data_IF_325830665131
#
_entry.id   IF_325830665131
#
_cell.length_a   1.000
_cell.length_b   1.000
_cell.length_c   1.000
_cell.angle_alpha   90.00
_cell.angle_beta   90.00
_cell.angle_gamma   90.00
#
_symmetry.space_group_name_H-M   'P 1'
#
loop_
_entity.id
_entity.type
_entity.pdbx_description
1 polymer ?
#
# COMPACT_ATOMS: atom_id res chain seq x y z
N UNK A 1 12.13 18.69 -34.31
CA UNK A 1 10.99 17.51 -34.27
C UNK A 1 11.64 16.66 -33.44
N UNK A 2 11.79 16.99 -32.42
CA UNK A 2 12.29 15.21 -31.10
C UNK A 2 11.37 15.06 -30.81
N UNK A 3 11.74 13.61 -30.81
CA UNK A 3 10.65 12.48 -30.33
C UNK A 3 11.26 12.18 -29.03
N UNK A 4 10.53 12.13 -27.55
CA UNK A 4 10.78 11.75 -26.46
C UNK A 4 10.91 10.10 -26.54
N UNK A 5 12.04 9.37 -26.93
CA UNK A 5 11.59 7.87 -26.41
C UNK A 5 12.10 7.70 -25.36
N UNK A 6 11.04 7.58 -24.02
CA UNK A 6 11.10 7.40 -22.50
C UNK A 6 10.94 5.72 -23.05
N UNK A 7 12.09 5.19 -23.00
CA UNK A 7 12.27 3.67 -23.16
C UNK A 7 13.37 3.51 -21.31
N UNK A 8 12.15 3.08 -21.00
CA UNK A 8 12.46 2.16 -19.44
C UNK A 8 12.22 1.22 -19.42
N UNK A 9 13.27 0.13 -20.04
CA UNK A 9 12.96 -1.22 -19.53
C UNK A 9 14.26 -2.03 -19.17
N UNK A 10 13.81 -1.88 -17.76
CA UNK A 10 14.92 -3.22 -17.30
C UNK A 10 13.54 -4.21 -16.55
N UNK A 11 14.22 -5.71 -17.40
CA UNK A 11 13.84 -6.43 -17.04
C UNK A 11 14.31 -7.07 -15.82
N UNK A 12 13.35 -7.78 -15.17
CA UNK A 12 13.59 -7.98 -13.40
C UNK A 12 12.85 -9.53 -13.68
N UNK A 13 13.45 -10.58 -13.05
CA UNK A 13 13.05 -12.03 -13.40
C UNK A 13 12.25 -11.86 -11.99
N UNK A 14 11.12 -12.69 -12.04
CA UNK A 14 10.36 -13.00 -10.86
C UNK A 14 10.98 -13.38 -9.72
N UNK A 15 10.86 -12.79 -8.81
CA UNK A 15 10.81 -13.45 -7.23
C UNK A 15 9.86 -13.69 -5.99
N UNK A 16 9.06 -14.90 -5.82
CA UNK A 16 8.15 -14.88 -5.18
C UNK A 16 8.48 -14.39 -3.50
N UNK A 17 7.81 -13.29 -3.12
CA UNK A 17 7.73 -13.44 -1.88
C UNK A 17 6.27 -12.71 -1.00
N UNK A 18 5.93 -12.57 0.15
CA UNK A 18 4.84 -12.39 0.69
C UNK A 18 4.93 -10.75 0.65
N UNK A 19 3.44 -10.28 0.46
CA UNK A 19 3.75 -8.98 0.82
C UNK A 19 1.64 -8.59 1.71
N UNK A 20 2.08 -7.39 2.21
CA UNK A 20 0.84 -6.43 2.58
C UNK A 20 -0.44 -6.61 1.35
N UNK A 21 -1.85 -7.61 1.45
CA UNK A 21 -2.23 -7.26 0.26
C UNK A 21 -1.79 -8.71 -0.41
N UNK A 22 -0.71 -9.35 0.14
CA UNK A 22 -0.44 -10.36 -1.17
C UNK A 22 0.45 -10.25 -2.21
N UNK A 23 0.64 -11.11 -2.88
CA UNK A 23 0.98 -10.89 -4.28
C UNK A 23 -0.43 -10.09 -5.11
N UNK A 24 -1.17 -11.01 -5.11
CA UNK A 24 -2.49 -10.92 -5.78
C UNK A 24 -2.84 -9.86 -5.42
N UNK A 25 -2.98 -9.09 -4.42
CA UNK A 25 -3.58 -7.89 -4.14
C UNK A 25 -2.81 -6.52 -4.39
N UNK A 26 -1.62 -6.46 -4.34
CA UNK A 26 -0.67 -5.61 -5.46
C UNK A 26 -0.89 -5.44 -6.47
N UNK A 27 -0.46 -6.64 -6.84
CA UNK A 27 -1.06 -6.86 -8.70
C UNK A 27 -1.92 -6.35 -8.98
N UNK A 28 -3.02 -6.52 -8.50
CA UNK A 28 -4.37 -6.16 -8.45
C UNK A 28 -4.42 -4.67 -8.37
N UNK A 29 -4.06 -3.90 -7.43
CA UNK A 29 -4.02 -2.33 -7.50
C UNK A 29 -3.17 -1.63 -8.22
N UNK A 30 -1.89 -2.63 -8.69
CA UNK A 30 -0.90 -1.67 -9.42
C UNK A 30 -1.46 -1.80 -10.68
N UNK A 31 -2.50 -2.86 -11.34
CA UNK A 31 -2.69 -3.41 -12.68
C UNK A 31 -3.84 -1.82 -13.28
N UNK A 32 -4.44 -1.62 -12.28
CA UNK A 32 -5.50 -0.37 -12.86
C UNK A 32 -4.49 0.66 -12.88
N UNK A 33 -3.39 1.08 -12.27
CA UNK A 33 -2.63 2.57 -12.48
C UNK A 33 -2.09 2.75 -13.48
N UNK A 34 -2.07 1.35 -14.77
CA UNK A 34 -1.48 1.90 -16.26
C UNK A 34 -2.36 1.78 -17.00
N UNK A 35 -3.74 1.72 -17.12
CA UNK A 35 -4.68 1.41 -17.99
C UNK A 35 -4.70 2.10 -19.30
N UNK A 36 -3.81 2.69 -20.11
CA UNK A 36 -4.20 3.09 -21.48
C UNK A 36 -3.52 1.65 -22.25
N UNK A 37 -2.50 0.81 -21.67
CA UNK A 37 -1.96 -0.10 -22.20
C UNK A 37 -1.59 -1.49 -21.66
N UNK A 38 -2.24 -1.89 -21.81
CA UNK A 38 -2.79 -3.74 -20.73
C UNK A 38 -1.68 -4.60 -21.25
N UNK A 39 -0.65 -4.13 -22.43
CA UNK A 39 0.56 -4.77 -22.91
C UNK A 39 1.77 -4.90 -21.85
N UNK A 40 1.43 -3.95 -20.83
CA UNK A 40 2.93 -3.87 -19.67
C UNK A 40 2.73 -4.03 -18.46
N UNK A 41 2.67 -5.10 -18.14
CA UNK A 41 2.29 -5.39 -16.34
C UNK A 41 3.13 -5.19 -15.40
N UNK A 42 4.08 -4.06 -16.43
CA UNK A 42 5.26 -3.72 -15.19
C UNK A 42 5.03 -3.05 -13.66
N UNK A 43 4.05 -2.35 -13.85
CA UNK A 43 3.53 -2.03 -11.88
C UNK A 43 2.99 -3.26 -11.43
N UNK A 44 2.04 -4.33 -12.04
CA UNK A 44 1.95 -5.23 -11.62
C UNK A 44 2.87 -6.12 -11.09
N UNK A 45 3.71 -6.51 -11.96
CA UNK A 45 5.65 -7.32 -11.74
C UNK A 45 6.41 -6.98 -10.76
N UNK A 46 6.41 -5.47 -10.29
CA UNK A 46 6.97 -4.94 -8.80
C UNK A 46 6.21 -4.64 -8.06
N UNK A 47 5.02 -5.10 -7.69
CA UNK A 47 4.32 -4.34 -6.92
C UNK A 47 4.71 -5.42 -5.71
N UNK A 48 4.86 -6.40 -5.24
CA UNK A 48 5.62 -6.91 -4.24
C UNK A 48 6.84 -6.72 -3.83
N UNK A 49 7.93 -6.09 -4.98
CA UNK A 49 9.34 -6.05 -4.54
C UNK A 49 9.37 -5.66 -3.61
N UNK A 50 8.70 -4.62 -3.01
CA UNK A 50 9.44 -3.74 -1.83
C UNK A 50 9.53 -4.85 -0.10
N UNK A 51 8.76 -6.06 -0.63
CA UNK A 51 8.54 -6.62 0.51
C UNK A 51 9.84 -7.50 0.39
N UNK A 52 9.94 -8.44 -1.16
CA UNK A 52 11.42 -9.22 -1.11
C UNK A 52 12.54 -8.17 -0.87
N UNK A 53 12.69 -7.08 -0.97
CA UNK A 53 13.83 -5.89 -0.62
C UNK A 53 14.38 -6.11 0.55
N UNK A 54 12.96 -5.45 1.16
CA UNK A 54 12.80 -5.45 3.03
C UNK A 54 14.06 -6.31 3.87
N UNK A 55 14.03 -8.21 3.31
CA UNK A 55 14.22 -9.15 3.67
C UNK A 55 15.90 -8.76 3.18
N UNK A 56 16.38 -8.12 2.63
CA UNK A 56 17.89 -7.71 2.24
C UNK A 56 19.07 -7.33 3.18
N UNK A 57 20.03 -7.40 3.24
CA UNK A 57 20.99 -6.37 3.49
C UNK A 57 20.57 -5.39 3.32
N UNK A 58 20.61 -4.83 2.27
CA UNK A 58 20.22 -3.58 1.37
C UNK A 58 18.90 -2.75 1.69
N UNK A 59 17.92 -3.56 1.94
CA UNK A 59 16.53 -3.27 1.70
C UNK A 59 16.18 -3.04 3.53
N UNK A 60 16.83 -3.63 4.53
CA UNK A 60 16.38 -4.08 5.82
C UNK A 60 16.15 -2.22 6.38
N UNK A 61 16.77 -1.53 5.91
CA UNK A 61 15.96 -0.05 6.37
C UNK A 61 14.58 0.28 6.04
N UNK A 62 13.84 -0.27 5.21
CA UNK A 62 12.59 0.30 4.78
C UNK A 62 11.36 -1.42 5.69
N UNK A 63 11.80 -1.66 6.34
CA UNK A 63 11.14 -2.71 7.27
C UNK A 63 9.85 -1.61 7.56
N UNK A 64 10.15 -1.29 8.72
CA UNK A 64 8.81 -0.10 8.91
C UNK A 64 8.25 0.42 8.05
N UNK A 65 8.43 0.68 6.96
CA UNK A 65 7.68 1.47 5.91
C UNK A 65 6.53 1.21 5.42
N UNK A 66 6.04 -0.31 5.92
CA UNK A 66 4.92 -1.12 5.08
C UNK A 66 4.02 -1.00 5.57
N UNK A 67 3.77 -0.06 6.61
CA UNK A 67 2.82 0.08 8.09
C UNK A 67 2.63 1.60 8.86
N UNK A 68 1.39 1.87 9.25
CA UNK A 68 1.83 2.57 10.70
C UNK A 68 1.04 1.54 11.86
N UNK A 69 1.45 1.95 12.97
CA UNK A 69 0.93 2.00 14.14
C UNK A 69 0.17 2.32 14.57
N UNK A 70 -1.18 2.66 14.26
CA UNK A 70 -1.98 3.27 15.17
C UNK A 70 -2.19 3.18 17.03
N UNK A 71 -1.95 3.82 17.55
CA UNK A 71 -2.06 3.56 18.83
C UNK A 71 -3.66 4.08 19.29
N UNK A 72 -4.18 3.25 19.18
CA UNK A 72 -5.63 3.33 19.38
C UNK A 72 -6.60 1.92 20.28
N UNK A 73 -7.60 2.26 19.95
CA UNK A 73 -8.59 1.45 20.85
C UNK A 73 -9.83 0.02 20.35
N UNK A 74 -9.12 -0.51 19.18
CA UNK A 74 -10.63 -1.27 18.54
C UNK A 74 -10.85 -2.15 20.06
N UNK A 75 -12.60 -1.99 19.30
CA UNK A 75 -13.33 -1.50 18.37
C UNK A 75 -14.11 -0.17 18.80
N UNK A 76 -13.34 0.40 20.00
CA UNK A 76 -14.25 1.53 20.65
C UNK A 76 -13.50 2.60 19.92
N UNK A 77 -12.43 2.61 19.33
CA UNK A 77 -12.02 3.75 18.67
C UNK A 77 -11.00 3.78 17.77
N UNK A 78 -10.97 4.18 16.44
CA UNK A 78 -9.87 3.55 15.25
C UNK A 78 -9.39 5.22 14.89
N UNK A 79 -8.45 5.55 14.99
CA UNK A 79 -7.71 6.68 14.41
C UNK A 79 -6.41 6.84 14.42
N UNK A 80 -5.88 7.05 13.07
CA UNK A 80 -4.53 7.69 12.91
C UNK A 80 -3.84 9.00 13.13
N UNK A 81 -2.68 8.63 13.97
CA UNK A 81 -2.39 10.37 14.44
C UNK A 81 -0.64 10.34 14.18
N UNK A 82 -0.32 10.87 12.92
CA UNK A 82 0.98 10.72 11.82
C UNK A 82 1.92 11.28 13.17
N UNK A 83 1.95 12.59 14.26
CA UNK A 83 2.63 12.54 15.27
C UNK A 83 2.55 11.58 15.89
N UNK A 84 1.86 11.09 16.65
CA UNK A 84 1.59 9.72 17.58
C UNK A 84 2.20 8.85 16.93
N UNK A 85 1.83 8.37 15.86
CA UNK A 85 2.29 6.85 15.77
C UNK A 85 3.14 6.13 14.84
N UNK A 86 3.71 7.28 13.89
CA UNK A 86 5.00 7.86 12.93
C UNK A 86 6.13 7.60 14.26
N UNK A 87 7.07 6.47 13.66
CA UNK A 87 8.42 6.39 14.36
C UNK A 87 9.68 7.25 13.81
N UNK A 88 10.63 7.50 14.92
CA UNK A 88 11.95 7.99 14.00
C UNK A 88 12.72 6.95 12.98
N UNK A 89 12.13 5.54 12.88
CA UNK A 89 12.42 4.85 11.90
C UNK A 89 11.71 4.61 10.62
N UNK A 90 10.69 5.91 10.53
CA UNK A 90 9.88 6.30 10.09
C UNK A 90 8.43 5.32 9.38
N UNK A 91 7.86 5.23 8.56
CA UNK A 91 6.41 4.86 8.39
C UNK A 91 6.31 4.62 7.36
N UNK A 92 4.55 3.90 6.80
CA UNK A 92 4.15 4.29 5.40
C UNK A 92 3.57 5.32 4.87
N UNK A 93 3.35 6.42 5.52
CA UNK A 93 2.70 8.10 5.49
C UNK A 93 4.31 8.22 5.41
N UNK A 94 5.21 8.39 6.17
CA UNK A 94 6.62 9.03 6.23
C UNK A 94 7.22 8.55 4.84
N UNK A 95 7.20 7.49 4.24
CA UNK A 95 8.04 6.59 3.21
C UNK A 95 7.03 7.03 1.82
N UNK A 96 5.38 7.04 1.60
CA UNK A 96 4.90 7.61 0.50
C UNK A 96 5.69 9.19 0.43
N UNK A 97 5.47 9.93 1.07
CA UNK A 97 5.96 11.17 1.43
C UNK A 97 7.43 11.84 0.62
N UNK A 98 8.31 10.68 1.10
CA UNK A 98 9.89 10.46 0.97
C UNK A 98 9.72 10.03 -0.76
N UNK A 99 8.81 8.80 -0.81
CA UNK A 99 9.37 8.15 -2.63
C UNK A 99 8.50 9.07 -3.19
N UNK A 100 7.26 9.73 -3.20
CA UNK A 100 6.45 11.07 -4.09
C UNK A 100 7.84 11.89 -4.18
N UNK A 101 8.57 12.61 -3.75
CA UNK A 101 9.21 13.37 -3.52
C UNK A 101 10.65 13.05 -4.52
N UNK A 102 11.11 12.00 -4.26
CA UNK A 102 11.94 10.55 -5.31
C UNK A 102 11.81 10.53 -6.59
N UNK A 103 10.26 9.97 -6.74
CA UNK A 103 9.82 9.89 -8.04
C UNK A 103 9.70 11.65 -9.01
N UNK A 104 9.14 12.70 -8.15
CA UNK A 104 9.52 13.68 -8.58
C UNK A 104 10.90 14.86 -9.20
N UNK A 105 11.88 14.46 -8.49
CA UNK A 105 12.83 14.54 -8.53
C UNK A 105 13.96 14.15 -9.82
N UNK A 106 13.66 15.10 -10.48
CA UNK A 106 14.76 14.90 -12.07
C UNK A 106 16.15 14.57 -12.32
N UNK A 107 16.65 15.19 -10.71
CA UNK A 107 18.04 15.23 -10.52
C UNK A 107 18.50 13.80 -10.14
N UNK A 108 17.92 12.93 -9.78
CA UNK A 108 17.93 11.29 -9.39
C UNK A 108 18.15 10.72 -10.64
N UNK A 109 19.28 9.49 -10.49
CA UNK A 109 19.36 8.49 -11.17
C UNK A 109 18.50 7.98 -11.88
N UNK A 110 18.16 7.33 -13.01
CA UNK A 110 16.78 6.58 -13.44
C UNK A 110 16.78 5.19 -12.36
N UNK A 111 18.03 4.83 -12.23
CA UNK A 111 18.08 3.33 -11.28
C UNK A 111 17.26 4.05 -9.38
N UNK A 112 17.24 5.19 -9.36
CA UNK A 112 16.90 5.61 -7.61
C UNK A 112 15.62 6.37 -7.94
N UNK A 113 15.27 6.87 -9.16
CA UNK A 113 13.82 7.47 -9.75
C UNK A 113 12.91 5.76 -9.76
N UNK A 114 13.28 4.71 -10.54
CA UNK A 114 12.98 3.27 -10.54
C UNK A 114 12.22 2.21 -9.04
N UNK A 115 13.55 2.78 -8.23
CA UNK A 115 13.70 2.01 -6.92
C UNK A 115 12.61 2.96 -6.12
N UNK A 116 12.51 4.27 -6.36
CA UNK A 116 11.29 4.61 -5.73
C UNK A 116 10.03 4.81 -6.31
N UNK A 117 9.80 4.49 -7.47
CA UNK A 117 8.44 3.97 -8.00
C UNK A 117 8.19 3.09 -7.98
N UNK A 118 9.07 1.95 -7.38
CA UNK A 118 8.81 0.63 -6.98
C UNK A 118 7.97 0.79 -5.55
N UNK A 119 8.89 1.33 -4.77
CA UNK A 119 8.01 1.69 -3.35
C UNK A 119 7.23 2.39 -3.14
N UNK A 120 6.93 3.27 -4.01
CA UNK A 120 5.40 3.97 -4.57
C UNK A 120 4.56 3.23 -4.45
N UNK A 121 4.80 2.37 -5.24
CA UNK A 121 3.62 1.52 -6.27
C UNK A 121 3.01 0.53 -4.88
N UNK A 122 4.08 -0.02 -4.27
CA UNK A 122 3.67 -1.37 -3.21
C UNK A 122 3.04 -0.08 -2.00
N UNK A 123 3.36 0.59 -1.43
CA UNK A 123 3.25 1.58 -0.07
C UNK A 123 1.58 2.08 -0.42
N UNK A 124 1.43 2.56 -1.51
CA UNK A 124 -0.02 2.78 -1.79
C UNK A 124 -1.48 1.70 -1.62
N UNK A 125 -0.66 0.63 -1.83
CA UNK A 125 -1.06 -0.75 -1.44
C UNK A 125 -1.84 -0.81 0.08
N UNK A 126 0.03 -1.19 0.61
CA UNK A 126 -0.08 -1.31 2.15
C UNK A 126 -1.01 -0.43 2.40
N UNK A 127 -0.73 0.97 2.27
CA UNK A 127 -1.91 2.18 3.28
C UNK A 127 -3.49 1.96 3.35
N UNK A 128 -3.76 1.07 2.01
CA UNK A 128 -5.46 1.04 1.58
C UNK A 128 -5.59 -0.31 2.60
N UNK A 129 -4.79 -1.91 3.40
CA UNK A 129 -5.37 -2.79 4.21
C UNK A 129 -5.08 -2.05 5.46
N UNK A 130 -6.55 -2.51 6.13
CA UNK A 130 -6.67 -1.77 7.46
C UNK A 130 -5.85 -2.29 8.66
N UNK A 131 -5.10 -3.41 8.56
CA UNK A 131 -4.33 -3.73 9.59
C UNK A 131 -3.22 -3.36 9.55
N UNK A 132 -2.67 -2.87 8.66
CA UNK A 132 -1.34 -2.24 8.35
C UNK A 132 -1.55 -0.79 8.67
N UNK A 133 -2.52 -0.32 9.47
CA UNK A 133 -3.04 1.11 9.95
C UNK A 133 -2.98 1.01 11.36
N UNK A 134 -2.43 -0.18 11.96
CA UNK A 134 -3.40 -0.82 13.43
C UNK A 134 -2.09 -1.29 14.23
N UNK A 135 -1.98 -1.17 15.40
CA UNK A 135 -0.97 -1.02 16.60
C UNK A 135 -1.59 -2.83 16.81
N UNK A 136 -2.70 -2.54 17.58
CA UNK A 136 -3.06 -3.80 17.98
C UNK A 136 -2.75 -5.40 17.71
N UNK A 137 -2.70 -5.98 18.77
CA UNK A 137 -2.07 -7.73 18.52
C UNK A 137 -0.66 -7.38 17.63
N UNK A 138 -0.04 -6.65 17.31
CA UNK A 138 1.30 -6.31 16.28
C UNK A 138 0.13 -6.38 14.62
N UNK A 139 -0.75 -5.61 14.95
CA UNK A 139 -1.65 -5.41 13.04
C UNK A 139 -2.44 -6.32 12.97
N UNK A 140 -2.81 -7.52 13.93
CA UNK A 140 -3.33 -8.53 13.30
C UNK A 140 -2.57 -9.46 13.78
N UNK A 141 -0.94 -9.94 13.96
CA UNK A 141 -0.52 -10.88 13.94
C UNK A 141 -0.35 -11.57 14.58
N UNK A 142 -0.80 -11.85 15.66
CA UNK A 142 -0.57 -11.90 17.11
C UNK A 142 -1.92 -12.51 17.63
N UNK A 143 -2.85 -12.29 16.60
CA UNK A 143 -4.38 -12.69 16.77
C UNK A 143 -4.78 -14.48 16.20
N UNK A 144 -4.25 -15.41 16.76
CA UNK A 144 -4.56 -16.55 15.86
C UNK A 144 -5.67 -16.91 15.71
N UNK A 145 -6.27 -17.63 14.62
CA UNK A 145 -7.16 -17.12 13.77
C UNK A 145 -7.58 -19.16 13.15
N UNK A 146 -8.55 -19.14 13.11
CA UNK A 146 -8.62 -20.66 11.69
C UNK A 146 -9.72 -20.10 10.62
N UNK A 147 -9.23 -19.95 9.27
CA UNK A 147 -9.93 -19.54 7.94
C UNK A 147 -10.25 -20.98 7.13
N UNK A 148 -11.24 -21.31 6.75
CA UNK A 148 -11.46 -22.48 5.17
C UNK A 148 -10.29 -23.86 5.93
N UNK A 149 -10.54 -23.99 7.45
CA UNK A 149 -10.26 -25.14 7.93
C UNK A 149 -8.72 -25.25 8.34
N UNK A 150 -8.04 -24.29 8.20
CA UNK A 150 -6.65 -24.38 8.59
C UNK A 150 -6.53 -23.05 9.84
N UNK A 151 -6.04 -24.34 10.90
CA UNK A 151 -5.80 -23.66 12.43
C UNK A 151 -4.94 -22.99 12.02
N UNK A 152 -4.51 -22.11 13.37
CA UNK A 152 -3.14 -21.62 13.62
C UNK A 152 -2.59 -20.75 12.82
N UNK A 153 -3.56 -19.93 11.85
CA UNK A 153 -3.15 -19.02 10.76
C UNK A 153 -3.57 -17.31 11.78
N UNK A 154 -2.90 -16.37 10.71
CA UNK A 154 -3.44 -14.86 11.99
C UNK A 154 -4.09 -14.38 10.99
N UNK A 155 -4.76 -13.12 12.01
CA UNK A 155 -6.24 -12.66 10.98
C UNK A 155 -5.09 -11.92 10.01
N UNK A 156 -3.91 -11.31 9.81
CA UNK A 156 -3.00 -10.37 9.19
C UNK A 156 -2.99 -10.90 7.85
N UNK A 157 -2.55 -12.28 7.99
CA UNK A 157 -2.09 -13.30 6.87
C UNK A 157 -3.20 -13.32 6.38
N UNK A 158 -4.84 -13.57 6.86
CA UNK A 158 -5.90 -13.60 6.06
C UNK A 158 -6.08 -12.53 5.30
N UNK A 159 -6.32 -11.36 5.86
CA UNK A 159 -6.52 -10.17 5.23
C UNK A 159 -5.42 -10.23 3.92
N UNK A 160 -4.15 -9.83 4.44
CA UNK A 160 -3.13 -10.03 2.95
C UNK A 160 -3.30 -10.83 1.83
N UNK A 161 -4.05 -12.60 2.47
CA UNK A 161 -3.57 -13.40 1.60
C UNK A 161 -4.40 -14.24 1.06
N UNK A 162 -5.09 -15.10 2.10
CA UNK A 162 -6.58 -15.96 2.49
C UNK A 162 -7.92 -15.49 1.97
N UNK A 163 -7.82 -14.10 1.95
CA UNK A 163 -9.35 -13.69 2.01
C UNK A 163 -9.32 -13.55 0.59
N UNK A 164 -8.20 -12.70 -0.15
CA UNK A 164 -8.08 -12.47 -1.60
C UNK A 164 -8.32 -13.81 -2.20
N UNK A 165 -6.86 -13.98 -2.29
CA UNK A 165 -6.86 -15.71 -2.83
C UNK A 165 -7.99 -16.69 -2.89
N UNK A 166 -8.89 -16.61 -2.01
CA UNK A 166 -10.19 -17.04 -1.86
C UNK A 166 -11.40 -16.52 -2.72
N UNK A 167 -11.13 -15.46 -2.82
CA UNK A 167 -12.28 -14.34 -3.91
C UNK A 167 -12.10 -14.97 -5.13
N UNK A 168 -11.03 -15.51 -5.43
CA UNK A 168 -10.44 -15.14 -6.67
C UNK A 168 -10.36 -16.64 -7.32
N UNK A 169 -9.64 -17.70 -6.31
CA UNK A 169 -9.42 -18.53 -6.92
C UNK A 169 -8.20 -18.94 -7.15
N UNK A 170 -7.03 -18.09 -6.92
CA UNK A 170 -5.76 -18.19 -7.26
C UNK A 170 -4.63 -16.81 -7.17
N UNK A 171 -3.31 -16.89 -6.97
CA UNK A 171 -2.70 -16.32 -7.12
C UNK A 171 -1.59 -15.89 -8.15
N UNK A 172 -2.04 -16.29 -9.18
CA UNK A 172 -1.32 -15.88 -10.31
C UNK A 172 -1.73 -14.45 -11.15
N UNK A 173 -0.80 -13.51 -11.71
CA UNK A 173 -0.78 -12.35 -12.29
C UNK A 173 -1.64 -12.47 -12.91
N UNK A 174 -2.43 -13.36 -13.53
CA UNK A 174 -3.27 -13.67 -14.73
C UNK A 174 -4.64 -13.36 -13.82
N UNK A 175 -4.78 -14.25 -12.21
CA UNK A 175 -6.09 -13.72 -11.67
C UNK A 175 -6.41 -12.24 -11.17
N UNK A 176 -4.84 -11.66 -10.69
CA UNK A 176 -5.00 -10.52 -10.14
C UNK A 176 -5.45 -9.43 -11.51
N UNK A 177 -4.68 -9.64 -12.77
CA UNK A 177 -5.46 -8.86 -13.87
C UNK A 177 -7.04 -8.93 -13.95
N UNK A 178 -7.20 -10.39 -13.97
CA UNK A 178 -8.97 -10.92 -14.04
C UNK A 178 -9.43 -9.59 -13.04
N UNK A 179 -9.25 -9.99 -11.84
CA UNK A 179 -9.79 -8.90 -10.90
C UNK A 179 -10.12 -7.46 -10.96
N UNK A 180 -8.48 -6.97 -11.14
CA UNK A 180 -8.60 -5.60 -11.51
C UNK A 180 -9.46 -5.15 -12.65
N UNK A 181 -9.63 -6.03 -13.80
CA UNK A 181 -10.68 -5.88 -14.98
C UNK A 181 -12.15 -5.82 -14.19
N UNK A 182 -12.59 -6.62 -13.26
CA UNK A 182 -13.55 -6.17 -12.79
C UNK A 182 -14.25 -5.30 -11.61
N UNK A 183 -12.78 -5.41 -11.17
CA UNK A 183 -13.22 -3.80 -9.68
C UNK A 183 -12.91 -2.23 -10.87
N UNK A 184 -12.13 -2.27 -12.22
CA UNK A 184 -12.15 -1.28 -13.31
C UNK A 184 -13.96 -1.36 -13.14
N UNK A 185 -14.30 -2.08 -14.17
CA UNK A 185 -15.60 -1.51 -14.49
C UNK A 185 -16.31 -1.15 -13.51
N UNK A 186 -16.48 -1.84 -12.10
CA UNK A 186 -17.22 -1.57 -11.14
C UNK A 186 -16.93 0.37 -10.38
N UNK A 187 -15.43 0.72 -10.85
CA UNK A 187 -15.36 1.87 -11.07
C UNK A 187 -15.75 2.94 -12.31
N UNK A 188 -15.50 2.38 -13.71
CA UNK A 188 -15.89 3.08 -14.63
C UNK A 188 -17.50 3.21 -14.83
N UNK A 189 -18.22 2.33 -14.21
CA UNK A 189 -19.84 2.33 -15.27
C UNK A 189 -20.37 1.56 -13.82
N UNK A 190 -19.84 0.53 -12.60
CA UNK A 190 -20.46 0.28 -11.94
C UNK A 190 -20.91 0.44 -10.17
N UNK A 191 -20.89 -0.43 -9.24
CA UNK A 191 -21.56 0.05 -8.23
C UNK A 191 -20.47 1.25 -7.33
N UNK A 192 -19.02 1.28 -8.03
CA UNK A 192 -18.07 2.51 -7.40
C UNK A 192 -17.71 3.84 -8.10
N UNK A 193 -19.06 4.10 -9.06
CA UNK A 193 -19.01 4.86 -9.98
C UNK A 193 -18.60 6.75 -9.75
N UNK A 194 -20.15 6.31 -8.89
CA UNK A 194 -20.50 7.85 -7.82
C UNK A 194 -19.55 8.28 -6.52
N UNK A 195 -18.48 6.98 -6.36
CA UNK A 195 -17.61 7.22 -5.38
C UNK A 195 -15.91 7.24 -5.24
N UNK A 196 -15.88 7.07 -6.46
CA UNK A 196 -14.46 7.03 -7.05
C UNK A 196 -13.88 8.17 -7.03
N UNK A 197 -14.71 9.54 -7.04
CA UNK A 197 -13.84 11.20 -7.39
C UNK A 197 -13.48 11.14 -5.71
N UNK A 198 -14.87 10.78 -4.63
CA UNK A 198 -14.55 11.13 -3.26
C UNK A 198 -13.22 10.70 -2.75
N UNK A 199 -12.52 9.35 -3.55
CA UNK A 199 -11.46 8.76 -2.79
C UNK A 199 -9.74 9.57 -2.87
N UNK A 200 -9.88 10.43 -3.90
CA UNK A 200 -8.58 11.32 -4.47
C UNK A 200 -9.01 12.64 -3.93
N UNK A 201 -10.29 13.11 -3.32
CA UNK A 201 -10.33 14.19 -2.94
C UNK A 201 -9.39 14.88 -2.02
N UNK A 202 -8.52 14.19 -1.56
CA UNK A 202 -7.78 15.15 -0.55
C UNK A 202 -5.78 14.54 -1.09
N UNK A 203 -5.86 14.15 -2.47
CA UNK A 203 -4.95 13.65 -3.06
C UNK A 203 -4.35 15.35 -3.49
N UNK A 204 -3.23 15.01 -3.09
CA UNK A 204 -2.15 16.56 -3.32
C UNK A 204 0.00 15.55 -3.06
N UNK A 205 0.14 15.73 -4.15
CA UNK A 205 1.62 15.32 -4.38
C UNK A 205 2.74 16.26 -3.38
N UNK A 206 2.09 17.53 -2.98
CA UNK A 206 3.47 19.08 -2.29
C UNK A 206 2.88 18.48 -0.85
N UNK A 207 1.40 17.63 -0.34
CA UNK A 207 1.39 17.85 0.96
C UNK A 207 1.08 16.36 1.12
N UNK A 208 2.19 15.05 0.84
CA UNK A 208 1.60 13.47 0.47
C UNK A 208 1.45 13.42 1.94
N UNK A 209 1.84 13.86 2.62
CA UNK A 209 1.72 13.22 4.55
C UNK A 209 0.28 13.85 4.61
N UNK A 210 -0.11 14.55 4.68
CA UNK A 210 -1.85 14.90 5.34
C UNK A 210 -2.71 13.91 4.36
N UNK A 211 -2.33 13.69 2.91
CA UNK A 211 -3.20 12.85 1.90
C UNK A 211 -3.14 11.12 2.53
N UNK A 212 -1.53 11.31 2.58
CA UNK A 212 -1.39 9.08 3.30
C UNK A 212 -2.29 9.39 4.49
N UNK A 213 -1.79 10.28 5.35
CA UNK A 213 -2.80 10.10 7.08
C UNK A 213 -4.12 10.18 6.75
N UNK A 214 -4.75 10.88 5.28
CA UNK A 214 -6.21 10.77 5.29
C UNK A 214 -6.41 9.16 4.58
N UNK A 215 -5.73 8.93 3.89
CA UNK A 215 -5.86 7.41 3.89
C UNK A 215 -5.44 6.13 4.27
N UNK A 216 -5.04 6.48 5.52
CA UNK A 216 -4.28 5.34 6.67
C UNK A 216 -5.27 5.41 7.37
N UNK A 217 -6.20 6.98 7.65
CA UNK A 217 -7.42 7.17 8.71
C UNK A 217 -8.46 6.30 8.18
N UNK A 218 -9.37 6.27 6.24
CA UNK A 218 -10.01 5.90 5.83
C UNK A 218 -9.85 4.06 6.16
N UNK A 219 -8.43 3.75 6.15
CA UNK A 219 -8.74 2.13 6.33
C UNK A 219 -8.29 1.61 7.66
N UNK A 220 -7.86 2.31 8.61
CA UNK A 220 -7.29 1.80 10.17
C UNK A 220 -9.30 2.02 10.95
N UNK A 221 -10.27 3.07 10.43
CA UNK A 221 -11.24 3.16 10.64
C UNK A 221 -12.40 1.80 10.19
N UNK A 222 -11.65 1.29 9.61
CA UNK A 222 -12.50 -0.18 8.99
C UNK A 222 -12.16 -1.34 9.84
N UNK A 223 -10.99 -1.11 10.75
CA UNK A 223 -10.62 -2.00 11.62
C UNK A 223 -11.77 -1.77 12.89
N UNK A 224 -12.53 -0.99 13.68
CA UNK A 224 -13.57 -0.66 14.37
C UNK A 224 -14.63 -1.41 13.48
N UNK A 225 -14.97 -1.07 12.32
CA UNK A 225 -16.47 -1.78 12.01
C UNK A 225 -16.44 -3.04 11.19
N UNK A 226 -15.80 -3.18 10.54
CA UNK A 226 -15.66 -4.29 9.55
C UNK A 226 -14.18 -5.67 10.24
N UNK A 227 -12.98 -5.22 10.14
CA UNK A 227 -12.69 -6.02 10.91
C UNK A 227 -12.34 -6.60 12.24
N UNK A 228 -12.92 -5.81 13.23
CA UNK A 228 -12.29 -6.18 14.73
C UNK A 228 -13.96 -5.78 15.22
N UNK A 229 -15.04 -5.90 14.23
CA UNK A 229 -16.28 -5.05 14.99
C UNK A 229 -16.47 -5.13 16.70
N UNK A 230 -16.63 -6.59 17.00
CA UNK A 230 -16.88 -7.79 18.15
C UNK A 230 -15.65 -7.70 19.42
N UNK A 231 -14.28 -7.16 18.95
CA UNK A 231 -13.02 -7.07 19.55
C UNK A 231 -12.58 -8.75 19.14
N UNK A 232 -10.75 -9.19 19.22
CA UNK A 232 -10.11 -9.96 19.13
C UNK A 232 -10.95 -11.27 19.90
N UNK A 233 -11.16 -11.62 20.73
CA UNK A 233 -11.71 -12.71 21.37
C UNK A 233 -12.88 -13.45 20.31
N UNK A 234 -13.66 -12.88 19.84
CA UNK A 234 -14.57 -13.04 19.11
C UNK A 234 -14.14 -13.57 17.38
N UNK A 235 -13.10 -13.70 17.28
CA UNK A 235 -12.45 -13.55 16.16
C UNK A 235 -11.60 -15.09 16.45
N UNK A 236 -11.45 -15.56 17.36
CA UNK A 236 -10.49 -16.24 18.20
C UNK A 236 -11.61 -17.62 17.88
N UNK A 237 -12.73 -17.26 17.90
CA UNK A 237 -13.98 -18.50 18.41
C UNK A 237 -14.43 -19.00 16.77
N UNK A 238 -14.12 -20.37 16.76
CA UNK A 238 -14.58 -21.16 15.11
C UNK A 238 -13.90 -20.62 13.95
N UNK A 239 -14.52 -21.33 12.92
CA UNK A 239 -13.57 -20.77 11.80
C UNK A 239 -14.56 -19.36 11.23
N UNK A 240 -13.34 -18.69 10.49
CA UNK A 240 -13.72 -16.99 10.01
C UNK A 240 -14.80 -17.45 8.83
N UNK A 241 -14.54 -18.71 8.06
CA UNK A 241 -14.77 -19.10 6.86
C UNK A 241 -16.17 -20.13 7.23
N UNK A 242 -17.32 -19.30 6.47
CA UNK A 242 -17.35 -18.60 5.39
C UNK A 242 -18.00 -17.55 6.07
N UNK A 243 -18.61 -17.10 7.08
CA UNK A 243 -19.12 -16.56 8.11
C UNK A 243 -18.99 -15.06 7.99
N UNK A 244 -17.61 -15.13 8.52
CA UNK A 244 -16.68 -13.79 8.86
C UNK A 244 -16.32 -13.43 7.15
N UNK A 245 -15.57 -14.02 6.52
CA UNK A 245 -15.49 -14.21 5.27
C UNK A 245 -16.45 -13.23 4.23
N UNK A 246 -17.76 -13.73 4.04
CA UNK A 246 -19.00 -13.21 3.80
C UNK A 246 -19.18 -11.57 3.83
N UNK A 247 -18.73 -11.38 4.96
CA UNK A 247 -18.82 -10.32 5.68
C UNK A 247 -17.88 -8.97 5.60
N UNK A 248 -16.89 -9.81 5.10
CA UNK A 248 -15.71 -8.59 4.98
C UNK A 248 -15.32 -8.79 3.58
N UNK A 249 -15.36 -9.72 2.57
CA UNK A 249 -15.08 -9.51 1.40
C UNK A 249 -15.12 -8.10 0.22
N UNK A 250 -16.77 -7.81 0.58
CA UNK A 250 -16.86 -6.69 -0.19
C UNK A 250 -15.79 -5.52 -0.12
N UNK A 251 -15.67 -5.12 1.67
CA UNK A 251 -14.78 -4.25 2.12
C UNK A 251 -13.17 -4.58 1.57
N UNK A 252 -12.37 -5.44 1.21
CA UNK A 252 -11.59 -6.23 0.52
C UNK A 252 -11.10 -5.76 -0.73
N UNK A 253 -12.02 -5.91 -1.75
CA UNK A 253 -12.56 -5.16 -2.56
C UNK A 253 -12.15 -3.71 -2.82
N UNK A 254 -13.22 -3.33 -2.25
CA UNK A 254 -13.26 -1.76 -1.76
C UNK A 254 -12.23 -0.99 -1.74
N UNK A 255 -11.28 -1.51 -0.64
CA UNK A 255 -9.96 -1.06 -0.59
C UNK A 255 -8.97 -1.79 -1.18
N UNK A 256 -9.12 -2.15 -2.09
CA UNK A 256 -7.95 -2.98 -3.47
C UNK A 256 -8.37 -1.93 -4.45
N UNK A 257 -9.60 -1.87 -4.68
CA UNK A 257 -9.88 -0.84 -5.89
C UNK A 257 -9.85 0.49 -5.66
N UNK A 258 -9.94 1.09 -4.20
CA UNK A 258 -9.39 2.21 -3.51
C UNK A 258 -7.64 2.62 -4.05
N UNK A 259 -6.97 1.55 -3.46
CA UNK A 259 -5.67 1.57 -4.06
C UNK A 259 -5.34 2.08 -4.68
N UNK A 260 -5.51 0.78 -6.08
CA UNK A 260 -5.34 1.06 -7.51
C UNK A 260 -5.94 2.97 -8.02
N UNK A 261 -6.81 3.42 -7.34
CA UNK A 261 -7.51 4.66 -7.91
C UNK A 261 -6.46 5.50 -7.70
N UNK A 262 -5.80 5.41 -6.18
CA UNK A 262 -5.31 6.56 -5.58
C UNK A 262 -3.97 6.57 -6.01
N UNK A 263 -3.68 5.16 -6.62
CA UNK A 263 -1.86 5.22 -7.12
C UNK A 263 -2.42 5.68 -8.82
N UNK A 264 -2.99 5.49 -9.08
CA UNK A 264 -3.16 5.95 -10.75
C UNK A 264 -3.84 7.44 -10.76
N UNK A 265 -4.25 8.12 -9.90
CA UNK A 265 -4.09 9.48 -9.55
C UNK A 265 -2.98 10.25 -9.04
N UNK A 266 -1.95 9.28 -8.06
CA UNK A 266 -0.92 10.30 -7.87
C UNK A 266 0.09 9.94 -9.30
N UNK A 267 -0.03 8.91 -9.50
CA UNK A 267 1.11 8.99 -10.32
C UNK A 267 0.75 9.72 -11.53
N UNK A 268 -0.05 10.09 -11.96
CA UNK A 268 -0.86 10.79 -13.04
C UNK A 268 -0.33 12.84 -12.30
N UNK A 269 -0.24 12.67 -11.40
CA UNK A 269 -0.04 14.44 -10.60
C UNK A 269 1.29 14.18 -10.55
N UNK A 270 2.44 13.13 -10.32
CA UNK A 270 3.85 13.63 -10.23
C UNK A 270 3.71 13.83 -11.61
N UNK A 271 3.43 13.06 -12.71
CA UNK A 271 3.71 13.02 -14.50
C UNK A 271 3.22 14.79 -14.86
N UNK A 272 2.47 15.24 -14.64
CA UNK A 272 1.89 16.07 -14.92
C UNK A 272 2.38 17.13 -14.62
N UNK A 273 2.70 17.51 -12.75
CA UNK A 273 3.91 18.47 -12.55
C UNK A 273 5.45 18.29 -12.96
N UNK A 274 5.77 17.54 -13.01
CA UNK A 274 7.12 16.88 -14.41
C UNK A 274 7.29 17.38 -15.38
N UNK A 275 6.39 17.40 -16.19
CA UNK A 275 5.92 18.20 -17.34
C UNK A 275 5.91 19.45 -17.29
N UNK A 276 5.05 20.16 -16.48
CA UNK A 276 4.93 21.40 -16.27
C UNK A 276 6.23 22.27 -15.53
N UNK A 277 7.14 21.27 -15.01
CA UNK A 277 7.99 21.79 -14.28
C UNK A 277 9.32 21.78 -15.54
N UNK A 278 9.38 21.10 -16.72
CA UNK A 278 9.88 20.92 -17.88
C UNK A 278 9.69 21.79 -18.65
N UNK A 279 8.12 22.46 -18.88
CA UNK A 279 8.22 23.51 -19.74
C UNK A 279 8.52 25.17 -19.06
N UNK A 280 8.28 24.79 -17.46
CA UNK A 280 8.49 26.19 -17.28
C UNK A 280 10.52 26.49 -17.37
N UNK A 281 11.18 25.01 -17.01
CA UNK A 281 12.36 25.20 -17.22
C UNK A 281 13.15 25.71 -18.14
N UNK A 282 12.61 25.37 -19.86
CA UNK A 282 12.42 25.52 -20.78
C UNK A 282 12.21 27.53 -21.10
N UNK A 283 12.03 27.61 -19.91
CA UNK A 283 12.08 29.48 -19.80
C UNK A 283 12.84 30.42 -19.16
N UNK A 284 13.46 29.39 -17.89
CA UNK A 284 14.45 30.26 -17.08
C UNK A 284 15.39 29.28 -16.29
N UNK A 285 16.22 29.05 -16.31
CA UNK A 285 17.24 28.95 -15.58
C UNK A 285 17.15 29.16 -13.92
N UNK A 286 16.62 30.36 -13.64
CA UNK A 286 16.87 30.86 -12.53
C UNK A 286 15.40 30.89 -11.19
N UNK A 287 14.53 29.68 -12.17
CA UNK A 287 13.75 29.33 -11.26
C UNK A 287 13.77 28.14 -10.47
N UNK A 288 14.97 27.17 -10.73
CA UNK A 288 15.76 26.10 -9.92
C UNK A 288 16.33 25.77 -8.93
N UNK A 289 16.83 27.10 -8.70
CA UNK A 289 17.35 27.71 -7.33
C UNK A 289 16.60 28.10 -6.06
N UNK A 290 15.52 27.37 -6.44
CA UNK A 290 14.18 27.81 -5.25
C UNK A 290 13.53 26.44 -4.86
N UNK A 291 13.41 25.69 -5.59
CA UNK A 291 12.68 24.74 -5.01
C UNK A 291 13.57 23.64 -4.35
N UNK A 292 14.61 23.46 -4.17
CA UNK A 292 15.61 22.26 -3.81
C UNK A 292 15.60 22.08 -2.35
N UNK A 293 14.49 22.60 -1.39
CA UNK A 293 14.86 21.86 -0.13
C UNK A 293 13.29 21.62 0.10
N UNK A 294 13.28 20.26 0.07
CA UNK A 294 12.30 19.44 1.07
C UNK A 294 12.19 19.50 2.55
N UNK A 295 11.54 20.19 3.36
CA UNK A 295 11.17 20.16 4.53
C UNK A 295 11.74 19.02 5.01
N UNK A 296 12.84 18.87 6.52
CA UNK A 296 12.75 17.75 6.98
C UNK A 296 11.45 17.29 7.36
N UNK A 297 11.65 15.77 7.61
CA UNK A 297 10.37 15.07 8.24
C UNK A 297 10.33 15.28 9.58
N UNK A 298 9.10 16.00 10.35
CA UNK A 298 9.05 16.30 11.46
C UNK A 298 9.64 15.10 12.46
N UNK A 299 9.71 15.25 13.88
CA UNK A 299 10.58 14.30 14.71
C UNK A 299 9.30 13.51 14.93
N UNK A 300 9.93 12.29 14.79
CA UNK A 300 9.07 10.94 14.81
C UNK A 300 8.77 11.03 16.59
N UNK A 301 7.81 10.05 17.87
CA UNK A 301 7.44 9.53 18.83
C UNK A 301 8.21 8.68 19.03
N UNK A 302 8.71 8.10 20.15
CA UNK A 302 9.15 7.11 20.59
C UNK A 302 8.29 5.58 20.33
N UNK A 303 9.04 4.88 19.93
CA UNK A 303 8.18 3.72 19.11
C UNK A 303 7.04 3.13 20.59
N UNK A 304 5.45 2.82 20.06
CA UNK A 304 4.85 2.14 20.90
C UNK A 304 5.40 0.41 20.73
N UNK A 305 4.87 -0.44 22.05
CA UNK A 305 5.03 -1.50 21.95
C UNK A 305 4.67 -2.74 20.85
N UNK A 306 3.81 -2.18 20.15
CA UNK A 306 3.88 -2.97 18.82
C UNK A 306 4.28 -2.64 17.63
N UNK A 307 4.70 -1.43 17.91
CA UNK A 307 6.17 -1.32 16.55
C UNK A 307 7.37 -1.71 17.30
N UNK A 308 7.66 -2.04 17.95
CA UNK A 308 8.72 -2.35 19.45
C UNK A 308 8.96 -4.26 18.70
N UNK A 309 7.45 -4.69 18.90
CA UNK A 309 7.27 -6.10 18.38
C UNK A 309 7.50 -6.34 17.45
N UNK A 310 7.00 -5.91 16.04
CA UNK A 310 7.38 -6.11 14.79
C UNK A 310 8.76 -6.27 14.44
N UNK A 311 9.79 -4.75 15.14
CA UNK A 311 10.68 -4.44 14.75
C UNK A 311 11.66 -5.67 15.59
N UNK A 312 11.03 -6.68 16.27
CA UNK A 312 11.91 -7.71 16.96
C UNK A 312 11.26 -8.39 15.71
N UNK A 313 10.36 -8.68 14.90
CA UNK A 313 10.01 -9.76 14.24
C UNK A 313 10.79 -9.73 13.11
N UNK A 314 11.55 -9.13 13.08
CA UNK A 314 11.82 -8.55 11.65
C UNK A 314 11.36 -7.99 10.67
N UNK A 315 9.89 -7.32 11.09
CA UNK A 315 9.07 -6.70 10.19
C UNK A 315 8.68 -7.48 8.81
N UNK A 316 7.94 -8.85 9.61
CA UNK A 316 7.82 -9.79 8.33
C UNK A 316 6.84 -9.64 8.60
N UNK A 317 5.81 -9.46 8.07
CA UNK A 317 3.77 -9.80 7.35
C UNK A 317 4.26 -11.44 7.91
N UNK A 318 3.83 -12.17 9.26
CA UNK A 318 3.90 -13.78 9.10
C UNK A 318 3.04 -14.58 8.15
N UNK A 319 3.36 -14.48 6.75
CA UNK A 319 2.92 -15.05 5.53
C UNK A 319 3.54 -16.26 5.01
N UNK A 320 4.77 -16.24 5.73
CA UNK A 320 5.37 -17.22 5.34
C UNK A 320 5.89 -18.77 5.61
N UNK A 321 4.77 -18.99 6.40
CA UNK A 321 4.42 -20.53 7.21
C UNK A 321 3.76 -21.37 6.26
N UNK A 322 3.27 -21.55 4.87
CA UNK A 322 2.64 -22.35 4.40
C UNK A 322 2.54 -22.85 3.07
N UNK A 323 4.13 -23.37 2.57
CA UNK A 323 4.33 -23.96 1.37
C UNK A 323 4.53 -24.86 2.21
N UNK A 324 3.59 -26.52 2.30
CA UNK A 324 4.16 -27.32 2.00
C UNK A 324 3.08 -28.07 0.76
#
# INVERSE_FOLDING_TARGET
MYTPTASVLVGLAALKGASAWGTLGHATVAAKSVLSDTSTSYLANVASWADTYRSTAAGKFSAPYHFIDANDSPPSSCNVNYARDCTSSGCSISAISNYTQRVADARLSTASTAEALKFLVHLLGDVTQPLHDEALEVGGNDIKVTFDGYANDNLHSDWDTYIPEKKVGGDSLTDAQSWAKTLIASIDSGSYKSLASSWVAKSNINDAVTSATAWASDANALVCTVVMPNGVAALQTGDLYPTYYNKVIPTVELQIAKGGYRLADWLNKIYSANIAKRDLEGQSEELVSRMAMAAPLPPANRPNKAQLAREAYGGGCGCDKHKK
#
